data_IF_204208934888
#
_entry.id   IF_204208934888
#
_cell.length_a   1.000
_cell.length_b   1.000
_cell.length_c   1.000
_cell.angle_alpha   90.00
_cell.angle_beta   90.00
_cell.angle_gamma   90.00
#
_symmetry.space_group_name_H-M   'P 1'
#
loop_
_entity.id
_entity.type
_entity.pdbx_description
1 polymer ?
#
# COMPACT_ATOMS: atom_id res chain seq x y z
N UNK A 1 15.74 -30.59 10.53
CA UNK A 1 15.87 -29.58 10.94
C UNK A 1 15.98 -28.61 9.63
N UNK A 2 15.34 -27.73 9.36
CA UNK A 2 15.28 -27.22 8.23
C UNK A 2 16.47 -25.90 8.89
N UNK A 3 18.03 -25.90 8.44
CA UNK A 3 18.50 -24.43 8.09
C UNK A 3 17.88 -23.45 8.23
N UNK A 4 17.80 -22.54 8.91
CA UNK A 4 17.42 -21.46 8.38
C UNK A 4 17.73 -20.48 7.70
N UNK A 5 17.29 -19.85 6.95
CA UNK A 5 17.74 -18.54 5.59
C UNK A 5 18.93 -18.36 6.14
N UNK A 6 20.06 -17.82 5.62
CA UNK A 6 21.35 -17.19 6.35
C UNK A 6 20.74 -15.97 6.55
N UNK A 7 21.07 -15.27 8.04
CA UNK A 7 20.48 -14.06 7.86
C UNK A 7 21.61 -13.13 7.21
N UNK A 8 21.60 -12.70 5.86
CA UNK A 8 22.19 -11.79 5.38
C UNK A 8 22.18 -10.60 5.75
N UNK A 9 22.82 -9.76 6.46
CA UNK A 9 22.59 -8.46 7.04
C UNK A 9 22.20 -7.86 6.02
N UNK A 10 21.02 -7.14 5.99
CA UNK A 10 20.69 -6.72 5.24
C UNK A 10 21.63 -5.28 5.08
N UNK A 11 22.38 -4.56 3.71
CA UNK A 11 23.36 -3.47 3.57
C UNK A 11 22.41 -2.65 4.27
N UNK A 12 22.74 -2.13 5.54
CA UNK A 12 22.31 -0.88 6.17
C UNK A 12 22.99 0.75 4.85
N UNK A 13 22.07 0.67 4.17
CA UNK A 13 21.70 1.87 3.62
C UNK A 13 21.62 3.13 4.28
N UNK A 14 22.91 4.41 3.81
CA UNK A 14 23.13 5.27 4.08
C UNK A 14 21.34 6.15 4.64
N UNK A 15 21.34 6.89 5.65
CA UNK A 15 20.13 7.63 5.94
C UNK A 15 19.61 8.25 4.71
N UNK A 16 18.68 8.25 4.38
CA UNK A 16 18.40 9.30 3.28
C UNK A 16 18.65 10.65 3.30
N UNK A 17 19.16 11.50 2.69
CA UNK A 17 19.48 13.10 2.51
C UNK A 17 18.26 14.04 2.32
N UNK A 18 17.42 13.39 1.24
CA UNK A 18 16.35 13.81 0.42
C UNK A 18 14.59 13.12 1.15
N UNK A 19 13.55 14.08 1.74
CA UNK A 19 12.23 13.17 1.18
C UNK A 19 11.45 13.33 0.51
N UNK A 20 10.55 13.08 0.08
CA UNK A 20 9.82 13.54 -1.27
C UNK A 20 8.16 13.11 -0.65
N UNK A 21 7.36 14.00 -1.10
CA UNK A 21 6.25 14.53 -1.14
C UNK A 21 5.43 13.57 -2.52
N UNK A 22 4.44 12.84 -2.54
CA UNK A 22 3.66 11.97 -3.18
C UNK A 22 2.27 12.90 -3.61
N UNK A 23 2.03 13.09 -4.64
CA UNK A 23 0.76 14.21 -5.01
C UNK A 23 0.31 12.93 -6.32
N UNK A 24 -0.85 12.71 -6.04
CA UNK A 24 -2.31 11.98 -6.90
C UNK A 24 -2.36 12.89 -7.90
N UNK A 25 -2.01 12.33 -9.03
CA UNK A 25 -2.69 13.25 -10.48
C UNK A 25 -4.35 13.26 -10.92
N UNK A 26 -4.52 14.14 -11.46
CA UNK A 26 -5.76 13.75 -11.62
C UNK A 26 -6.21 13.16 -13.25
N UNK A 27 -4.86 12.52 -13.91
CA UNK A 27 -4.33 12.27 -15.13
C UNK A 27 -3.76 10.66 -14.95
N UNK A 28 -4.01 10.15 -16.36
CA UNK A 28 -3.28 8.62 -16.34
C UNK A 28 -1.93 9.05 -15.63
N UNK A 29 -0.94 7.64 -15.20
CA UNK A 29 0.45 7.81 -15.37
C UNK A 29 0.71 7.94 -16.64
N UNK A 30 2.08 8.76 -16.86
CA UNK A 30 2.68 8.36 -18.06
C UNK A 30 3.81 7.66 -18.37
N UNK A 31 3.17 6.06 -18.22
CA UNK A 31 4.15 5.03 -18.10
C UNK A 31 5.01 5.26 -19.26
N UNK A 32 6.09 4.42 -19.03
CA UNK A 32 6.96 4.33 -19.43
C UNK A 32 7.98 6.05 -20.03
N UNK A 33 7.99 7.03 -19.63
CA UNK A 33 8.43 7.70 -19.57
C UNK A 33 9.47 8.34 -18.33
N UNK A 34 9.73 9.56 -18.15
CA UNK A 34 11.39 10.03 -17.54
C UNK A 34 10.30 10.62 -16.03
N UNK A 35 8.60 10.93 -16.27
CA UNK A 35 7.91 11.07 -15.51
C UNK A 35 6.43 10.56 -14.69
N UNK A 36 7.75 8.80 -15.11
CA UNK A 36 6.91 7.36 -14.55
C UNK A 36 7.03 7.43 -13.13
N UNK A 37 6.82 7.76 -12.27
CA UNK A 37 6.53 7.68 -10.59
C UNK A 37 5.87 6.78 -10.17
N UNK A 38 5.16 6.08 -10.75
CA UNK A 38 3.59 5.27 -10.87
C UNK A 38 2.30 5.71 -10.67
N UNK A 39 1.63 5.21 -9.77
CA UNK A 39 0.12 5.54 -10.23
C UNK A 39 -0.86 4.96 -8.80
N UNK A 40 -1.92 5.10 -8.05
CA UNK A 40 -2.82 5.02 -7.68
C UNK A 40 -3.80 4.39 -7.79
N UNK A 41 -4.28 3.21 -7.61
CA UNK A 41 -5.53 2.60 -8.56
C UNK A 41 -4.90 1.44 -9.41
N UNK A 42 -6.07 1.33 -10.43
CA UNK A 42 -5.66 0.73 -11.48
C UNK A 42 -5.33 -0.78 -11.28
N UNK A 43 -4.15 -1.27 -11.95
CA UNK A 43 -3.42 -2.85 -11.96
C UNK A 43 -2.25 -2.60 -11.57
N UNK A 44 -1.61 -3.99 -11.09
CA UNK A 44 0.24 -3.89 -10.89
C UNK A 44 0.90 -3.78 -12.12
N UNK A 45 1.83 -3.91 -12.59
CA UNK A 45 2.53 -3.66 -13.59
C UNK A 45 3.51 -5.29 -13.30
N UNK A 46 3.87 -6.25 -14.52
CA UNK A 46 5.10 -7.27 -14.89
C UNK A 46 5.14 -8.16 -14.08
N UNK A 47 3.91 -8.36 -12.90
CA UNK A 47 3.56 -9.53 -12.58
C UNK A 47 2.75 -10.39 -13.36
N UNK A 48 2.64 -11.82 -13.14
CA UNK A 48 1.46 -12.68 -13.82
C UNK A 48 0.52 -13.04 -12.79
N UNK A 49 -0.23 -13.23 -13.33
CA UNK A 49 -1.88 -13.62 -12.53
C UNK A 49 -1.65 -14.67 -11.33
N UNK A 50 -0.94 -15.56 -11.61
CA UNK A 50 -0.96 -16.67 -10.68
C UNK A 50 0.32 -16.08 -9.24
N UNK A 51 0.83 -14.63 -9.57
CA UNK A 51 1.44 -13.94 -8.79
C UNK A 51 0.90 -13.12 -8.02
N UNK A 52 -0.36 -13.07 -8.37
CA UNK A 52 -1.38 -11.92 -7.48
C UNK A 52 -1.47 -12.37 -6.29
N UNK A 53 -1.38 -11.46 -4.97
CA UNK A 53 -1.50 -11.42 -4.05
C UNK A 53 -2.81 -11.93 -3.81
N UNK A 54 -3.46 -12.87 -3.13
CA UNK A 54 -4.84 -13.68 -2.46
C UNK A 54 -4.89 -12.69 -0.97
N UNK A 55 -6.18 -12.92 -0.97
CA UNK A 55 -6.55 -12.61 0.68
C UNK A 55 -6.38 -14.25 1.24
N UNK A 56 -6.24 -14.46 2.51
CA UNK A 56 -6.60 -15.36 3.26
C UNK A 56 -7.40 -14.74 4.11
N UNK A 57 -8.16 -14.48 4.04
CA UNK A 57 -9.30 -13.80 4.70
C UNK A 57 -10.68 -14.54 3.76
N UNK A 58 -10.68 -13.66 2.82
CA UNK A 58 -11.70 -13.84 2.02
C UNK A 58 -11.49 -14.74 0.67
N UNK A 59 -10.24 -15.29 0.51
CA UNK A 59 -9.92 -15.71 -1.09
C UNK A 59 -9.58 -14.94 -2.29
N UNK A 60 -10.35 -14.33 -2.46
CA UNK A 60 -10.38 -13.24 -3.22
C UNK A 60 -9.21 -12.77 -3.54
N UNK A 61 -8.71 -12.14 -5.17
CA UNK A 61 -7.57 -11.25 -4.81
C UNK A 61 -7.62 -10.07 -4.02
N UNK A 62 -6.60 -9.44 -3.62
CA UNK A 62 -6.40 -8.49 -2.92
C UNK A 62 -6.50 -7.59 -4.03
N UNK A 63 -6.99 -6.23 -3.45
CA UNK A 63 -7.02 -5.14 -4.39
C UNK A 63 -5.84 -4.49 -4.39
N UNK A 64 -5.09 -4.05 -5.55
CA UNK A 64 -4.30 -3.41 -5.75
C UNK A 64 -4.48 -1.68 -5.55
N UNK A 65 -3.62 -1.34 -4.68
CA UNK A 65 -3.46 0.04 -3.77
C UNK A 65 -2.96 1.01 -4.91
N UNK A 66 -1.59 0.70 -5.00
CA UNK A 66 -0.64 1.41 -5.71
C UNK A 66 0.42 0.96 -6.07
N UNK A 67 0.82 1.37 -7.09
CA UNK A 67 2.46 1.09 -7.49
C UNK A 67 3.02 2.42 -7.44
N UNK A 68 4.48 2.45 -6.65
CA UNK A 68 5.06 3.45 -6.09
C UNK A 68 6.63 3.14 -6.74
N UNK A 69 7.32 4.28 -7.69
CA UNK A 69 8.62 4.18 -8.16
C UNK A 69 9.43 4.81 -7.14
N UNK A 70 10.26 3.50 -6.45
CA UNK A 70 11.31 4.16 -5.10
C UNK A 70 12.34 4.97 -5.46
N UNK A 71 12.65 6.45 -4.88
CA UNK A 71 13.84 7.43 -5.20
C UNK A 71 15.10 5.96 -4.75
N UNK A 72 15.99 6.02 -4.80
CA UNK A 72 17.65 5.42 -4.74
C UNK A 72 18.01 5.13 -3.31
N UNK A 73 17.85 6.00 -2.82
CA UNK A 73 17.77 6.40 -1.21
C UNK A 73 17.17 5.51 0.04
N UNK A 74 15.63 5.08 -0.90
CA UNK A 74 14.87 4.13 -0.08
C UNK A 74 14.47 2.86 -0.53
N UNK A 75 16.04 2.67 -1.44
CA UNK A 75 15.94 0.95 -2.20
C UNK A 75 16.09 0.16 -1.16
N UNK A 76 15.64 -0.31 -0.22
CA UNK A 76 16.00 -1.26 0.96
C UNK A 76 16.10 -2.56 0.63
N UNK A 77 15.86 -3.20 -0.74
CA UNK A 77 15.78 -4.24 -1.14
C UNK A 77 16.89 -4.54 -1.99
N UNK A 78 17.59 -3.62 -2.37
CA UNK A 78 18.82 -3.49 -3.46
C UNK A 78 18.49 -2.51 -4.79
N UNK A 79 19.52 -2.13 -5.67
CA UNK A 79 19.54 -1.60 -6.41
C UNK A 79 18.82 -1.93 -7.81
N UNK A 80 18.58 -3.29 -7.39
CA UNK A 80 17.44 -3.71 -9.11
C UNK A 80 16.22 -3.36 -8.90
N UNK A 81 15.78 -3.49 -7.69
CA UNK A 81 14.36 -3.34 -7.24
C UNK A 81 13.91 -1.83 -7.09
N UNK A 82 13.67 -1.62 -8.05
CA UNK A 82 13.30 0.10 -8.66
C UNK A 82 11.24 0.71 -7.70
N UNK A 83 10.99 -0.49 -7.97
CA UNK A 83 9.36 -0.09 -7.45
C UNK A 83 8.72 -1.19 -6.59
N UNK A 84 7.65 -0.72 -5.95
CA UNK A 84 7.03 -1.19 -5.19
C UNK A 84 5.12 -1.49 -5.33
N UNK A 85 4.72 -2.24 -5.65
CA UNK A 85 3.21 -2.56 -5.61
C UNK A 85 2.62 -2.97 -4.47
N UNK A 86 1.37 -2.28 -3.76
CA UNK A 86 0.81 -2.09 -2.11
C UNK A 86 -0.34 -2.84 -2.47
N UNK A 87 -0.88 -3.76 -1.95
CA UNK A 87 -2.05 -5.09 -2.25
C UNK A 87 -2.27 -4.34 -0.74
N UNK A 88 -3.88 -4.78 -0.70
CA UNK A 88 -4.81 -5.11 0.44
C UNK A 88 -5.67 -5.82 0.19
N UNK A 89 -6.21 -6.75 1.48
CA UNK A 89 -7.89 -6.96 1.45
C UNK A 89 -8.77 -5.85 0.80
N UNK A 90 -10.41 -6.12 0.58
CA UNK A 90 -11.05 -5.46 -0.01
C UNK A 90 -11.56 -4.50 1.30
N UNK A 91 -11.26 -3.02 0.93
CA UNK A 91 -11.56 -1.70 1.80
C UNK A 91 -12.75 -1.73 2.66
N UNK A 92 -14.08 -1.63 1.65
CA UNK A 92 -15.18 -0.97 1.92
C UNK A 92 -15.89 -2.37 2.39
N UNK A 93 -16.13 -3.30 2.36
CA UNK A 93 -16.96 -4.31 2.39
C UNK A 93 -16.54 -5.33 3.50
N UNK A 94 -16.97 -5.85 4.69
CA UNK A 94 -16.79 -6.74 5.35
C UNK A 94 -17.56 -7.92 5.48
N UNK A 95 -16.50 -9.02 4.43
CA UNK A 95 -16.48 -10.45 3.71
C UNK A 95 -16.69 -11.34 5.61
N UNK A 96 -17.02 -12.36 5.16
CA UNK A 96 -16.45 -13.48 6.35
C UNK A 96 -15.55 -14.10 5.88
N UNK A 97 -14.55 -14.62 6.73
CA UNK A 97 -13.43 -15.53 6.53
C UNK A 97 -13.79 -16.72 5.93
N UNK A 98 -13.22 -17.53 5.34
CA UNK A 98 -13.16 -18.63 4.42
C UNK A 98 -11.88 -19.68 5.03
N UNK A 99 -12.54 -20.76 6.06
CA UNK A 99 -11.58 -21.28 7.21
C UNK A 99 -10.70 -22.46 5.66
N UNK A 100 -11.38 -23.09 5.13
CA UNK A 100 -10.67 -24.06 3.80
C UNK A 100 -9.44 -23.31 3.29
N UNK A 101 -9.87 -21.77 2.81
CA UNK A 101 -8.86 -20.75 2.06
C UNK A 101 -7.18 -20.33 3.20
N UNK A 102 -8.31 -19.95 4.18
CA UNK A 102 -7.17 -19.52 5.10
C UNK A 102 -6.11 -20.88 5.70
N UNK A 103 -6.59 -21.67 6.27
CA UNK A 103 -5.61 -22.87 6.47
C UNK A 103 -4.55 -23.51 5.87
N UNK A 104 -5.12 -23.41 4.56
CA UNK A 104 -4.18 -23.99 3.45
C UNK A 104 -3.13 -22.81 2.94
N UNK A 105 -3.40 -21.60 3.15
CA UNK A 105 -2.55 -20.53 2.56
C UNK A 105 -1.28 -20.20 4.00
N UNK A 106 -2.09 -20.96 5.26
CA UNK A 106 -0.95 -20.58 6.14
C UNK A 106 -0.74 -21.81 6.67
N UNK A 107 -0.63 -22.66 5.78
CA UNK A 107 0.33 -23.60 5.72
C UNK A 107 1.20 -24.11 6.10
N UNK A 108 2.48 -24.55 6.29
CA UNK A 108 4.13 -24.62 6.40
C UNK A 108 4.14 -25.15 4.94
N UNK A 109 3.54 -26.21 4.77
CA UNK A 109 4.41 -27.17 3.39
C UNK A 109 3.27 -26.58 1.86
N UNK A 110 3.74 -26.80 0.87
CA UNK A 110 2.97 -26.44 -0.26
C UNK A 110 2.72 -28.11 -1.13
N UNK A 111 1.37 -28.07 -0.86
CA UNK A 111 1.14 -29.97 -1.13
C UNK A 111 -0.16 -29.93 -1.83
N UNK A 112 -0.44 -30.22 -3.04
CA UNK A 112 -1.18 -30.66 -4.21
C UNK A 112 -2.61 -30.88 -3.03
N UNK A 113 -3.83 -29.47 -3.45
CA UNK A 113 -4.71 -29.89 -2.49
C UNK A 113 -5.70 -31.47 -3.50
N UNK A 114 -6.55 -31.90 -2.31
CA UNK A 114 -7.50 -32.80 -2.84
C UNK A 114 -8.56 -31.93 -3.43
N UNK A 115 -9.02 -31.06 -2.91
CA UNK A 115 -10.17 -29.99 -3.09
C UNK A 115 -9.58 -29.34 -4.72
N UNK A 116 -10.01 -30.01 -5.25
CA UNK A 116 -10.32 -28.77 -7.34
C UNK A 116 -10.32 -27.61 -6.64
N UNK A 117 -11.23 -27.12 -5.59
CA UNK A 117 -11.44 -25.47 -5.16
C UNK A 117 -10.31 -24.87 -4.87
N UNK A 118 -9.43 -25.65 -4.15
CA UNK A 118 -8.07 -25.19 -3.77
C UNK A 118 -7.08 -25.02 -5.00
N UNK A 119 -6.94 -25.50 -5.94
CA UNK A 119 -6.10 -25.45 -6.90
C UNK A 119 -5.53 -23.88 -7.28
N UNK A 120 -6.19 -23.26 -7.34
CA UNK A 120 -6.04 -21.87 -7.59
C UNK A 120 -5.06 -20.82 -6.70
N UNK A 121 -5.24 -21.21 -5.33
CA UNK A 121 -4.28 -21.00 -3.75
C UNK A 121 -3.13 -21.64 -3.45
N UNK A 122 -3.09 -23.32 -4.47
CA UNK A 122 -2.31 -23.93 -4.87
C UNK A 122 -0.86 -23.41 -5.83
N UNK A 123 -1.70 -23.38 -6.85
CA UNK A 123 -0.84 -22.09 -7.91
C UNK A 123 -0.15 -20.99 -7.71
N UNK A 124 -0.79 -20.09 -6.68
CA UNK A 124 -0.70 -19.17 -5.89
C UNK A 124 0.87 -19.18 -4.98
N UNK A 125 0.30 -20.38 -4.10
CA UNK A 125 1.83 -20.45 -3.33
C UNK A 125 2.55 -21.61 -4.45
N UNK A 126 2.56 -21.66 -5.09
CA UNK A 126 3.84 -22.04 -6.17
C UNK A 126 4.71 -21.40 -6.70
N UNK A 127 4.10 -20.04 -6.86
CA UNK A 127 4.17 -19.04 -8.20
C UNK A 127 4.64 -17.79 -7.68
N UNK A 128 4.51 -17.69 -6.21
CA UNK A 128 4.24 -16.37 -5.49
C UNK A 128 5.59 -16.04 -5.46
N UNK A 129 5.26 -14.81 -5.86
CA UNK A 129 6.29 -13.48 -5.98
C UNK A 129 7.74 -13.84 -5.06
N UNK A 130 9.06 -14.07 -5.32
CA UNK A 130 10.02 -14.30 -4.45
C UNK A 130 10.05 -12.50 -3.82
N UNK A 131 10.21 -11.33 -4.27
CA UNK A 131 9.80 -10.14 -3.40
C UNK A 131 8.65 -10.11 -2.82
N UNK A 132 7.74 -10.54 -2.55
CA UNK A 132 6.17 -10.35 -1.76
C UNK A 132 6.77 -10.31 -0.38
N UNK A 133 6.23 -9.63 0.04
CA UNK A 133 5.86 -9.67 1.64
C UNK A 133 4.32 -9.23 2.02
N UNK A 134 4.01 -9.92 3.04
CA UNK A 134 2.95 -10.53 3.93
C UNK A 134 2.85 -9.95 5.33
N UNK A 135 1.91 -8.73 5.18
CA UNK A 135 1.54 -7.75 6.50
C UNK A 135 0.45 -7.85 7.19
N UNK A 136 0.15 -7.56 8.69
CA UNK A 136 -0.99 -7.68 9.09
C UNK A 136 -0.88 -6.50 9.86
N UNK A 137 -2.13 -5.87 10.19
CA UNK A 137 -2.05 -4.51 11.39
C UNK A 137 -2.85 -4.95 12.72
N UNK A 138 -2.79 -3.88 13.16
CA UNK A 138 -3.65 -4.46 14.38
C UNK A 138 -5.01 -4.89 15.19
N UNK A 139 -5.63 -4.86 13.74
CA UNK A 139 -6.73 -5.42 13.86
C UNK A 139 -6.93 -6.83 12.73
N UNK A 140 -6.02 -7.26 12.32
CA UNK A 140 -5.62 -8.65 11.56
C UNK A 140 -6.29 -8.25 10.19
N UNK A 141 -6.19 -7.07 9.74
CA UNK A 141 -6.24 -6.89 7.75
C UNK A 141 -5.26 -6.86 7.60
N UNK A 142 -5.20 -8.11 5.94
CA UNK A 142 -4.15 -8.41 5.80
C UNK A 142 -3.71 -7.04 4.56
N UNK A 143 -2.76 -6.77 4.22
CA UNK A 143 -1.82 -6.28 3.32
C UNK A 143 -0.27 -7.26 2.39
N UNK A 144 -0.37 -6.89 1.66
CA UNK A 144 0.92 -7.45 0.59
C UNK A 144 1.55 -6.42 -0.33
N UNK A 145 2.66 -6.49 -0.44
CA UNK A 145 3.81 -5.37 -0.57
C UNK A 145 4.49 -6.67 -2.02
N UNK A 146 4.74 -6.48 -3.13
CA UNK A 146 5.79 -6.57 -3.61
C UNK A 146 6.54 -5.34 -4.80
N UNK A 147 8.05 -5.67 -4.00
CA UNK A 147 9.12 -5.07 -4.57
C UNK A 147 9.76 -5.36 -6.01
N UNK A 148 9.38 -4.58 -6.95
CA UNK A 148 9.48 -4.49 -8.64
C UNK A 148 10.97 -4.27 -9.23
N UNK A 149 11.38 -5.48 -10.36
CA UNK A 149 12.26 -4.71 -10.54
C UNK A 149 12.16 -3.85 -11.83
N UNK A 150 12.96 -2.60 -12.06
CA UNK A 150 13.04 -2.06 -13.08
C UNK A 150 12.30 -2.49 -14.74
N UNK A 151 12.18 -3.91 -15.22
CA UNK A 151 11.89 -4.56 -16.37
C UNK A 151 10.28 -5.18 -15.86
N UNK A 152 10.17 -5.59 -14.60
CA UNK A 152 8.57 -5.58 -14.25
C UNK A 152 7.79 -4.11 -13.97
N UNK A 153 8.37 -2.99 -13.38
CA UNK A 153 7.87 -2.50 -13.62
C UNK A 153 7.62 -1.50 -14.40
N UNK A 154 7.96 -1.79 -15.52
CA UNK A 154 8.01 -1.07 -17.16
C UNK A 154 6.72 -1.89 -18.02
N UNK A 155 6.75 -3.06 -17.32
CA UNK A 155 5.88 -4.53 -17.98
C UNK A 155 4.25 -4.25 -18.04
N UNK A 156 3.82 -5.15 -19.06
CA UNK A 156 2.09 -4.96 -19.46
C UNK A 156 1.55 -5.19 -17.72
N UNK A 157 0.38 -4.46 -17.78
CA UNK A 157 -0.54 -4.42 -16.90
C UNK A 157 -0.52 -6.09 -16.20
N UNK A 158 -1.19 -6.54 -15.27
CA UNK A 158 -1.66 -7.69 -14.90
C UNK A 158 -3.22 -7.86 -14.52
N UNK A 159 -3.94 -8.57 -15.18
CA UNK A 159 -5.31 -9.27 -14.46
C UNK A 159 -5.70 -9.49 -13.30
N UNK A 160 -6.22 -9.33 -12.20
CA UNK A 160 -6.53 -10.54 -11.31
C UNK A 160 -7.05 -12.12 -11.80
N UNK A 161 -6.98 -12.47 -11.12
CA UNK A 161 -7.41 -14.21 -11.55
C UNK A 161 -9.14 -14.11 -11.42
N UNK A 162 -9.24 -15.09 -12.10
CA UNK A 162 -10.89 -15.11 -11.77
C UNK A 162 -11.35 -15.97 -11.03
N UNK A 163 -11.71 -15.70 -10.23
CA UNK A 163 -12.46 -16.75 -9.24
C UNK A 163 -13.39 -16.84 -8.58
N UNK A 164 -14.49 -16.14 -9.53
CA UNK A 164 -15.62 -15.74 -9.83
C UNK A 164 -16.36 -17.21 -9.76
N UNK A 165 -17.42 -18.33 -8.91
CA UNK A 165 -17.69 -19.09 -9.21
C UNK A 165 -17.19 -20.40 -8.91
N UNK A 166 -16.17 -20.36 -7.59
CA UNK A 166 -15.37 -21.09 -6.93
C UNK A 166 -16.80 -21.29 -5.59
N UNK A 167 -17.37 -22.57 -5.43
CA UNK A 167 -17.71 -23.12 -4.66
C UNK A 167 -17.44 -22.90 -3.08
N UNK A 168 -16.16 -22.46 -2.66
CA UNK A 168 -15.00 -22.30 -1.67
C UNK A 168 -15.70 -20.53 -0.95
N UNK A 169 -16.06 -19.22 -2.34
CA UNK A 169 -15.92 -18.47 -1.99
C UNK A 169 -18.05 -17.99 -2.43
N UNK A 170 -18.39 -18.77 -2.24
CA UNK A 170 -20.24 -18.18 -2.20
C UNK A 170 -20.75 -17.70 -1.08
N UNK A 171 -19.59 -18.02 -0.19
CA UNK A 171 -20.31 -17.00 1.38
C UNK A 171 -20.29 -15.32 1.02
N UNK A 172 -19.31 -15.32 0.27
CA UNK A 172 -19.25 -13.62 0.04
C UNK A 172 -19.14 -13.09 -1.63
N UNK A 173 -20.32 -12.35 -1.45
CA UNK A 173 -20.29 -11.50 -2.80
C UNK A 173 -18.45 -10.86 -3.43
N UNK A 174 -18.37 -11.05 -4.86
CA UNK A 174 -16.97 -10.56 -5.09
C UNK A 174 -16.77 -9.60 -5.23
N UNK A 175 -15.80 -8.76 -4.61
CA UNK A 175 -15.12 -7.57 -4.40
C UNK A 175 -15.36 -6.52 -5.18
N UNK A 176 -16.35 -5.48 -4.96
CA UNK A 176 -16.79 -3.64 -5.57
C UNK A 176 -15.40 -3.93 -6.80
N UNK A 177 -14.69 -4.26 -6.47
CA UNK A 177 -13.23 -3.43 -7.22
C UNK A 177 -13.17 -4.04 -8.16
N UNK A 178 -13.31 -5.50 -8.00
CA UNK A 178 -13.18 -6.26 -9.93
C UNK A 178 -14.32 -5.81 -10.81
N UNK A 179 -15.26 -5.48 -10.54
CA UNK A 179 -15.94 -5.10 -11.65
C UNK A 179 -15.99 -3.70 -11.67
N UNK A 180 -16.24 -2.76 -10.90
CA UNK A 180 -15.96 -1.17 -10.96
C UNK A 180 -14.88 -0.72 -10.71
N UNK A 181 -13.55 -1.54 -10.75
CA UNK A 181 -12.74 -0.78 -10.57
C UNK A 181 -12.32 0.09 -8.97
N UNK A 182 -10.69 0.21 -8.20
CA UNK A 182 -10.70 0.38 -7.13
C UNK A 182 -11.28 1.75 -6.81
N UNK A 183 -10.59 2.45 -7.94
CA UNK A 183 -10.56 4.29 -8.14
C UNK A 183 -11.96 4.42 -8.18
N UNK A 184 -12.84 3.78 -8.33
CA UNK A 184 -14.89 3.77 -8.86
C UNK A 184 -15.19 3.47 -7.34
N UNK A 185 -14.92 2.45 -6.86
CA UNK A 185 -15.61 1.59 -5.51
C UNK A 185 -14.93 2.55 -4.35
N UNK A 186 -13.67 3.10 -4.34
CA UNK A 186 -13.55 4.13 -3.35
C UNK A 186 -14.25 5.29 -3.50
N UNK A 187 -14.16 5.93 -4.86
CA UNK A 187 -15.41 6.88 -4.61
C UNK A 187 -16.59 6.73 -4.27
N UNK A 188 -17.45 5.62 -4.59
CA UNK A 188 -18.84 5.47 -4.15
C UNK A 188 -18.91 5.15 -2.66
N UNK A 189 -18.36 4.46 -2.64
CA UNK A 189 -18.30 4.44 -0.84
C UNK A 189 -17.74 5.99 0.07
N UNK A 190 -17.39 6.53 -0.54
CA UNK A 190 -17.18 8.28 0.13
C UNK A 190 -17.85 8.91 -0.22
N UNK A 191 -18.82 9.44 -1.34
CA UNK A 191 -19.04 9.73 -2.21
C UNK A 191 -21.01 10.02 -1.51
N UNK A 192 -21.22 8.34 -1.56
CA UNK A 192 -21.99 7.71 -1.22
C UNK A 192 -23.23 7.96 -3.17
N UNK A 193 -24.84 8.56 -3.13
CA UNK A 193 -25.13 8.24 -3.83
C UNK A 193 -25.36 10.00 -4.52
N UNK A 194 -24.80 10.92 -4.45
CA UNK A 194 -25.05 12.20 -5.00
C UNK A 194 -24.73 12.07 -6.30
N UNK A 195 -25.64 12.53 -6.91
CA UNK A 195 -25.61 12.98 -8.82
C UNK A 195 -25.75 14.11 -9.04
N UNK A 196 -25.73 15.09 -8.41
CA UNK A 196 -25.91 16.68 -8.42
C UNK A 196 -24.29 17.04 -8.46
N UNK A 197 -24.17 17.91 -9.67
CA UNK A 197 -23.09 18.32 -10.05
C UNK A 197 -22.25 19.24 -8.76
N UNK A 198 -23.51 20.43 -8.03
CA UNK A 198 -23.00 21.05 -7.57
C UNK A 198 -22.91 20.34 -5.84
N UNK A 199 -23.23 19.29 -5.31
CA UNK A 199 -22.94 18.62 -4.53
C UNK A 199 -21.48 17.90 -4.42
N UNK A 200 -21.21 17.20 -6.13
CA UNK A 200 -20.24 16.72 -6.13
C UNK A 200 -19.14 17.01 -6.22
N UNK A 201 -19.19 18.88 -6.26
CA UNK A 201 -17.80 19.67 -6.63
C UNK A 201 -17.39 20.38 -4.79
N UNK A 202 -18.64 19.73 -3.76
CA UNK A 202 -18.21 20.30 -2.42
C UNK A 202 -17.46 18.72 -1.88
N UNK A 203 -17.19 18.04 -2.47
CA UNK A 203 -16.76 16.80 -1.76
C UNK A 203 -15.31 16.37 -2.32
N UNK A 204 -14.59 16.38 -1.19
CA UNK A 204 -13.22 15.99 -1.29
C UNK A 204 -12.22 15.19 -2.70
N UNK A 205 -13.49 14.02 -2.33
CA UNK A 205 -12.80 12.75 -3.48
C UNK A 205 -13.34 13.23 -4.90
N UNK A 206 -14.45 14.15 -5.21
CA UNK A 206 -14.51 14.65 -6.43
C UNK A 206 -13.25 15.31 -6.57
N UNK A 207 -12.90 16.60 -5.76
CA UNK A 207 -12.32 17.40 -6.12
C UNK A 207 -10.79 17.19 -5.96
N UNK A 208 -10.49 15.72 -5.68
CA UNK A 208 -9.16 14.73 -5.63
C UNK A 208 -8.80 14.30 -7.12
N UNK A 209 -10.08 13.41 -7.79
CA UNK A 209 -9.76 13.20 -8.97
C UNK A 209 -10.33 13.50 -9.98
N UNK A 210 -10.83 15.35 -9.50
CA UNK A 210 -11.33 16.34 -10.30
C UNK A 210 -12.56 15.64 -11.65
N UNK A 211 -12.80 14.17 -11.55
CA UNK A 211 -14.02 14.00 -12.07
C UNK A 211 -14.76 12.63 -11.23
N UNK A 212 -15.93 12.15 -11.36
CA UNK A 212 -16.52 10.68 -11.16
C UNK A 212 -15.79 9.82 -11.68
N UNK A 213 -14.55 9.08 -10.92
CA UNK A 213 -13.66 8.03 -12.32
C UNK A 213 -14.84 6.80 -12.80
N UNK A 214 -14.80 6.69 -13.80
CA UNK A 214 -14.93 6.01 -14.64
C UNK A 214 -14.75 4.46 -14.38
N UNK A 215 -15.38 3.17 -14.49
CA UNK A 215 -15.78 2.45 -14.01
C UNK A 215 -14.49 1.16 -14.93
N UNK A 216 -14.13 0.34 -14.46
CA UNK A 216 -12.94 -0.46 -14.74
C UNK A 216 -11.60 -0.13 -14.37
N UNK A 217 -10.56 -0.52 -14.57
CA UNK A 217 -9.62 -0.20 -13.72
C UNK A 217 -8.78 0.83 -14.38
N UNK A 218 -8.80 1.71 -14.16
CA UNK A 218 -8.49 2.57 -14.32
C UNK A 218 -7.39 3.44 -13.55
N UNK A 219 -6.31 4.09 -13.90
CA UNK A 219 -5.58 4.56 -12.58
C UNK A 219 -4.88 5.78 -12.65
N UNK A 220 -4.32 6.30 -11.99
CA UNK A 220 -4.45 8.13 -11.70
C UNK A 220 -2.52 8.05 -11.35
N UNK A 221 -2.43 8.92 -11.87
CA UNK A 221 -0.49 8.78 -11.73
C UNK A 221 0.25 9.38 -10.81
N UNK A 222 1.36 9.06 -10.16
CA UNK A 222 1.72 9.50 -9.18
C UNK A 222 2.70 10.90 -9.69
N UNK A 223 2.59 12.23 -8.52
CA UNK A 223 3.87 12.69 -8.91
C UNK A 223 4.85 12.96 -7.40
N UNK A 224 5.85 12.99 -7.84
CA UNK A 224 7.22 12.80 -6.89
C UNK A 224 8.04 14.66 -6.93
N UNK A 225 7.74 15.08 -5.65
CA UNK A 225 8.78 16.40 -5.38
C UNK A 225 9.27 16.44 -4.06
N UNK A 226 10.47 16.75 -4.54
CA UNK A 226 11.59 16.78 -3.31
C UNK A 226 11.20 17.80 -2.02
N UNK A 227 11.42 17.23 -0.74
CA UNK A 227 10.46 17.57 0.34
C UNK A 227 11.64 18.73 1.12
N UNK A 228 11.26 19.64 0.74
CA UNK A 228 11.96 21.40 1.19
C UNK A 228 12.33 21.60 2.42
N UNK A 229 13.54 21.88 3.35
CA UNK A 229 13.75 22.28 4.59
C UNK A 229 12.75 21.41 5.89
N UNK A 230 12.33 19.85 5.51
CA UNK A 230 12.06 19.00 6.26
C UNK A 230 13.00 18.83 7.72
N UNK A 231 13.15 18.71 8.80
CA UNK A 231 14.59 18.35 9.73
C UNK A 231 14.31 16.88 9.79
N UNK A 232 13.35 16.34 9.62
CA UNK A 232 13.41 15.25 9.96
C UNK A 232 13.83 14.09 8.95
N UNK A 233 14.40 14.69 7.38
CA UNK A 233 14.60 13.58 6.95
C UNK A 233 15.95 12.96 7.30
N UNK A 234 16.36 11.55 6.63
CA UNK A 234 17.00 10.85 7.26
C UNK A 234 16.87 10.10 8.58
N UNK A 235 15.70 10.90 9.31
CA UNK A 235 16.08 10.26 11.12
C UNK A 235 14.52 9.05 10.96
N UNK A 236 14.87 8.20 11.85
CA UNK A 236 13.45 7.50 12.03
C UNK A 236 12.41 8.10 12.90
N UNK A 237 11.03 7.77 12.91
CA UNK A 237 10.36 8.49 13.05
C UNK A 237 9.86 8.27 14.32
N UNK A 238 9.77 9.36 15.64
CA UNK A 238 10.00 9.32 16.92
C UNK A 238 8.63 10.04 17.27
N UNK A 239 8.63 9.39 18.35
CA UNK A 239 6.84 10.37 19.49
C UNK A 239 7.58 11.17 20.74
N UNK A 240 7.23 12.89 21.14
CA UNK A 240 7.17 12.63 21.97
C UNK A 240 6.63 12.48 23.33
N UNK A 241 5.52 11.72 23.56
CA UNK A 241 5.32 11.46 24.34
C UNK A 241 5.69 9.78 24.48
N UNK A 242 5.75 8.30 23.42
CA UNK A 242 6.02 7.06 23.32
C UNK A 242 6.91 6.76 23.62
N UNK A 243 8.53 7.52 23.14
CA UNK A 243 9.54 7.51 22.77
C UNK A 243 10.29 8.30 23.67
N UNK A 244 9.56 9.12 24.23
CA UNK A 244 10.95 10.27 25.50
C UNK A 244 12.22 9.90 25.73
N UNK A 245 12.64 8.45 25.83
CA UNK A 245 14.02 8.44 26.07
C UNK A 245 14.89 8.06 24.66
N UNK A 246 13.92 7.92 23.45
CA UNK A 246 14.26 7.59 22.55
C UNK A 246 14.18 8.54 20.88
N UNK A 247 13.48 9.79 21.37
CA UNK A 247 13.90 10.87 19.99
C UNK A 247 15.06 10.77 19.18
N UNK A 248 16.13 10.86 20.12
CA UNK A 248 17.33 11.26 19.48
C UNK A 248 17.31 12.99 19.01
N UNK A 249 17.59 12.98 17.88
CA UNK A 249 17.45 14.27 17.04
C UNK A 249 16.51 14.75 16.12
N UNK A 250 15.32 13.07 16.36
CA UNK A 250 13.73 13.33 15.40
C UNK A 250 12.93 14.57 16.28
N UNK A 251 12.38 15.34 15.53
CA UNK A 251 11.47 16.51 15.95
C UNK A 251 10.27 16.35 15.69
N UNK A 252 9.43 15.90 17.38
CA UNK A 252 8.08 15.36 16.65
C UNK A 252 6.85 16.41 16.45
N UNK A 253 6.57 16.17 15.90
CA UNK A 253 5.18 17.36 14.95
C UNK A 253 4.36 17.96 15.98
N UNK A 254 4.35 17.45 16.50
CA UNK A 254 3.03 17.54 18.39
C UNK A 254 3.89 18.44 19.51
N UNK A 255 5.10 18.05 19.01
CA UNK A 255 5.84 18.66 20.31
C UNK A 255 6.24 20.16 20.27
N UNK A 256 6.74 20.90 21.80
CA UNK A 256 7.12 22.41 21.64
C UNK A 256 7.95 22.90 20.45
N UNK A 257 9.07 21.72 19.95
CA UNK A 257 10.24 22.06 19.28
C UNK A 257 9.05 22.16 17.30
N UNK A 258 8.36 20.99 17.31
CA UNK A 258 7.74 20.93 16.25
C UNK A 258 6.98 22.23 15.61
N UNK A 259 6.04 22.63 16.90
CA UNK A 259 4.97 23.57 16.69
C UNK A 259 6.24 25.14 16.32
N UNK A 260 7.52 25.54 16.89
CA UNK A 260 7.55 26.61 17.20
C UNK A 260 8.45 26.30 15.54
N UNK A 261 8.86 25.48 14.68
CA UNK A 261 9.49 25.37 13.44
C UNK A 261 8.26 25.37 12.53
N UNK A 262 6.95 25.09 12.58
CA UNK A 262 5.59 25.08 11.60
C UNK A 262 5.80 23.97 11.17
N UNK A 263 5.85 22.82 11.73
CA UNK A 263 5.95 21.28 11.29
C UNK A 263 4.47 21.51 10.36
N UNK A 264 3.17 21.79 11.21
CA UNK A 264 2.05 21.47 10.60
C UNK A 264 2.05 21.40 9.61
N UNK A 265 2.71 22.71 8.70
CA UNK A 265 2.35 22.86 7.12
C UNK A 265 2.85 21.44 6.09
N UNK A 266 3.50 20.39 7.06
CA UNK A 266 3.45 19.08 6.65
C UNK A 266 2.74 18.22 6.39
N UNK A 267 1.64 18.19 7.15
CA UNK A 267 0.40 17.09 7.82
C UNK A 267 -0.70 17.44 6.77
N UNK A 268 -1.16 16.17 6.66
CA UNK A 268 -1.93 15.35 5.83
C UNK A 268 -1.57 15.26 4.48
N UNK A 269 0.12 14.78 4.38
CA UNK A 269 0.65 15.02 2.65
C UNK A 269 0.96 13.23 2.80
N UNK A 270 0.88 12.39 1.82
CA UNK A 270 1.86 11.00 1.39
C UNK A 270 3.19 11.81 1.25
N UNK A 271 3.99 11.09 2.07
CA UNK A 271 5.78 11.46 1.47
C UNK A 271 6.21 10.32 2.03
N UNK A 272 7.74 10.27 1.33
CA UNK A 272 9.04 8.93 1.93
C UNK A 272 9.58 9.71 2.72
N UNK A 273 9.55 9.11 3.76
CA UNK A 273 10.90 9.69 4.89
C UNK A 273 10.37 11.30 5.38
N UNK A 274 11.11 11.53 6.37
CA UNK A 274 11.16 13.12 6.88
C UNK A 274 9.74 13.46 8.26
N UNK A 275 9.21 14.16 8.48
CA UNK A 275 8.10 14.60 9.94
C UNK A 275 6.77 13.50 9.17
N UNK A 276 6.71 12.49 10.28
CA UNK A 276 5.69 12.08 10.03
C UNK A 276 4.83 12.44 10.80
N UNK A 277 3.12 11.94 10.42
CA UNK A 277 2.24 12.76 11.38
C UNK A 277 0.83 11.69 11.33
N UNK A 278 1.36 10.79 12.77
CA UNK A 278 0.38 9.74 12.66
C UNK A 278 -0.82 10.19 13.16
N UNK A 279 -1.88 9.88 13.20
CA UNK A 279 -2.79 10.28 13.57
C UNK A 279 -3.40 10.06 15.43
N UNK A 280 -2.56 8.79 15.57
CA UNK A 280 -2.58 8.23 17.05
C UNK A 280 -1.16 7.47 17.46
N UNK A 281 -0.89 6.51 16.75
CA UNK A 281 0.82 6.13 17.27
C UNK A 281 1.66 6.21 16.85
N UNK A 282 2.96 6.61 16.37
CA UNK A 282 4.13 6.60 15.92
C UNK A 282 4.79 5.06 15.72
N UNK A 283 4.63 4.50 14.64
CA UNK A 283 5.34 3.39 15.52
C UNK A 283 7.04 3.77 14.96
N UNK A 284 7.99 2.21 15.19
CA UNK A 284 9.39 2.47 15.17
C UNK A 284 10.04 2.45 14.38
N UNK A 285 9.64 2.65 13.60
CA UNK A 285 10.14 2.62 12.09
C UNK A 285 11.56 2.96 11.99
N UNK A 286 12.46 2.47 10.43
CA UNK A 286 13.09 3.10 9.95
C UNK A 286 13.28 4.31 9.26
N UNK A 287 14.48 5.02 9.15
CA UNK A 287 14.37 6.45 8.18
C UNK A 287 13.97 6.24 7.00
N UNK A 288 13.60 4.78 6.16
CA UNK A 288 13.00 4.85 5.17
C UNK A 288 11.67 4.24 4.97
N UNK A 289 10.71 4.82 5.38
CA UNK A 289 9.78 4.73 5.53
C UNK A 289 8.52 5.73 4.70
N UNK A 290 7.71 5.15 4.56
CA UNK A 290 6.44 5.89 3.46
C UNK A 290 4.88 6.31 4.60
N UNK A 291 4.32 7.48 4.61
CA UNK A 291 3.39 7.52 5.13
C UNK A 291 2.28 8.31 3.91
N UNK A 292 1.08 7.59 4.27
CA UNK A 292 0.23 7.64 3.05
C UNK A 292 -1.87 8.05 3.63
N UNK A 293 -2.34 9.08 2.99
CA UNK A 293 -3.74 9.18 3.09
C UNK A 293 -4.56 7.88 2.79
N UNK A 294 -5.68 7.94 3.27
CA UNK A 294 -6.90 6.67 2.63
C UNK A 294 -6.79 6.94 1.29
N UNK A 295 -6.89 8.40 0.65
CA UNK A 295 -7.07 8.58 -0.52
C UNK A 295 -5.62 8.05 -1.74
N UNK A 296 -4.62 7.59 -1.07
CA UNK A 296 -3.45 7.35 -1.84
C UNK A 296 -3.78 5.75 -2.08
N UNK A 297 -4.14 5.13 -2.34
CA UNK A 297 -4.35 3.75 -2.91
C UNK A 297 -6.29 3.28 -2.83
N UNK A 298 -6.83 3.98 -1.76
CA UNK A 298 -8.46 3.97 -1.81
C UNK A 298 -8.33 2.68 -0.47
N UNK A 299 -7.75 2.83 0.78
CA UNK A 299 -7.94 2.65 1.68
C UNK A 299 -8.86 3.41 2.69
N UNK A 300 -8.95 2.05 3.56
CA UNK A 300 -10.26 2.72 4.81
C UNK A 300 -9.77 2.30 5.83
N UNK A 301 -8.74 3.91 6.59
CA UNK A 301 -8.51 3.71 7.66
C UNK A 301 -8.97 4.50 8.49
N UNK A 302 -10.25 4.48 8.30
CA UNK A 302 -11.31 5.16 9.47
C UNK A 302 -11.30 6.93 9.78
N UNK A 303 -10.61 7.62 8.48
CA UNK A 303 -10.14 9.37 8.29
C UNK A 303 -8.71 9.06 8.83
N UNK A 304 -8.15 7.96 9.06
CA UNK A 304 -6.73 7.82 9.36
C UNK A 304 -5.21 7.92 8.19
N UNK A 305 -4.46 7.57 8.39
CA UNK A 305 -3.40 6.93 7.72
C UNK A 305 -2.33 6.31 7.98
N UNK A 306 -2.03 5.61 7.26
CA UNK A 306 -0.81 4.28 7.29
C UNK A 306 0.66 4.60 7.18
N UNK A 307 1.43 4.06 7.83
CA UNK A 307 2.26 4.16 7.81
C UNK A 307 3.54 2.54 7.10
N UNK A 308 4.22 2.56 6.30
CA UNK A 308 5.21 1.52 5.79
C UNK A 308 6.79 1.54 6.16
N UNK A 309 7.02 0.87 6.64
CA UNK A 309 8.58 1.22 7.24
C UNK A 309 9.20 -0.07 5.48
N UNK A 310 9.69 0.42 4.78
CA UNK A 310 10.40 -0.04 3.13
C UNK A 310 11.40 -1.10 3.88
N UNK A 311 12.21 -0.81 5.31
CA UNK A 311 13.43 -1.98 5.45
C UNK A 311 12.57 -3.10 6.10
N UNK A 312 11.90 -2.98 7.14
CA UNK A 312 11.41 -4.20 7.92
C UNK A 312 10.29 -4.84 7.04
N UNK A 313 9.42 -4.00 6.46
CA UNK A 313 8.58 -4.33 5.35
C UNK A 313 7.33 -4.84 6.55
N UNK A 314 7.22 -3.63 7.78
CA UNK A 314 6.23 -3.90 8.57
C UNK A 314 5.31 -2.51 7.85
N UNK A 315 4.28 -2.48 8.68
CA UNK A 315 2.90 -1.80 7.78
C UNK A 315 1.68 -1.71 9.74
N UNK A 316 1.56 -0.55 9.84
CA UNK A 316 0.67 -0.01 11.11
C UNK A 316 -0.30 1.12 10.30
N UNK A 317 -1.26 1.71 11.21
CA UNK A 317 -2.17 2.73 10.77
C UNK A 317 -2.93 3.32 11.46
N UNK A 318 -3.37 3.88 11.82
CA UNK A 318 -4.41 4.72 12.76
C UNK A 318 -5.45 5.41 12.32
N UNK A 319 -6.74 5.06 12.83
CA UNK A 319 -8.00 6.03 12.81
C UNK A 319 -7.88 7.24 13.23
N UNK A 320 -8.88 8.39 12.31
CA UNK A 320 -8.95 9.89 13.09
C UNK A 320 -9.47 9.86 13.94
#
# INVERSE_FOLDING_TARGET
MPLAPPTLALPTLAPPTLGYDLTLLKTAPPRGTEHDHGWCYGLPPGIRTERWPLSPHDGFPMQHCFTLRIPVQYRTKGDAYVALAMFADQQYDEPDEIDAVAQYLAAETIERPADPHLLPYFAYRQHRHPMEFRMKDIIDHNFAAIWLTDAEFIGPLCRPPKLAGNPLLEANAPPRWLENGAARTAFDAQVGRTTSVDELEKRYWYRLFGRVPETGHHAFGIALAPRDNDPNVGKPPRDHLLHKGALGDYIAPYGEDGKARGLERLHGRNHLGGTMFPNQWTPKFSATYLEIEEHFGGFNFGGGNGQLDLASMEFDWACG
#
